data_IF_068149118535
#
_entry.id   IF_068149118535
#
_cell.length_a   1.000
_cell.length_b   1.000
_cell.length_c   1.000
_cell.angle_alpha   90.00
_cell.angle_beta   90.00
_cell.angle_gamma   90.00
#
_symmetry.space_group_name_H-M   'P 1'
#
loop_
_entity.id
_entity.type
_entity.pdbx_description
1 polymer ?
#
# COMPACT_ATOMS: atom_id res chain seq x y z
N UNK A 1 -35.95 -3.01 -5.12
CA UNK A 1 -35.66 -3.00 -6.23
C UNK A 1 -35.27 -1.20 -6.47
N UNK A 2 -34.08 -0.73 -5.85
CA UNK A 2 -33.38 0.56 -6.34
C UNK A 2 -31.72 0.55 -5.98
N UNK A 3 -31.70 -0.92 -6.71
CA UNK A 3 -29.82 -0.84 -6.93
C UNK A 3 -29.42 -0.70 -8.19
N UNK A 4 -29.95 -0.85 -9.00
CA UNK A 4 -29.53 -1.08 -10.44
C UNK A 4 -29.33 0.19 -11.07
N UNK A 5 -29.85 1.47 -10.80
CA UNK A 5 -29.48 2.85 -11.83
C UNK A 5 -28.23 3.59 -11.15
N UNK A 6 -27.16 3.07 -10.65
CA UNK A 6 -26.50 3.85 -9.99
C UNK A 6 -24.98 3.30 -10.97
N UNK A 7 -25.26 2.30 -11.76
CA UNK A 7 -24.35 1.63 -12.81
C UNK A 7 -24.20 2.70 -14.25
N UNK A 8 -25.88 4.01 -14.51
CA UNK A 8 -25.27 4.75 -15.17
C UNK A 8 -24.49 5.93 -15.25
N UNK A 9 -24.44 6.30 -13.51
CA UNK A 9 -23.97 7.85 -13.76
C UNK A 9 -22.69 7.81 -13.00
N UNK A 10 -21.41 7.31 -13.30
CA UNK A 10 -20.22 7.32 -12.88
C UNK A 10 -19.69 7.36 -14.38
N UNK A 11 -19.54 9.35 -14.01
CA UNK A 11 -18.87 10.42 -15.40
C UNK A 11 -17.73 10.19 -15.14
N UNK A 12 -17.17 9.17 -15.61
CA UNK A 12 -15.45 8.70 -15.27
C UNK A 12 -14.84 8.67 -16.34
N UNK A 13 -14.03 9.52 -16.86
CA UNK A 13 -13.48 8.93 -18.25
C UNK A 13 -13.04 7.28 -18.31
N UNK A 14 -13.27 7.06 -19.50
CA UNK A 14 -13.26 5.32 -19.89
C UNK A 14 -12.28 4.93 -20.52
N UNK A 15 -11.36 5.75 -20.60
CA UNK A 15 -10.39 5.62 -21.32
C UNK A 15 -8.56 5.43 -20.50
N UNK A 16 -7.89 4.59 -21.17
CA UNK A 16 -6.71 4.81 -20.47
C UNK A 16 -5.75 5.37 -20.55
N UNK A 17 -5.32 6.44 -19.40
CA UNK A 17 -4.79 7.78 -19.95
C UNK A 17 -3.44 7.40 -20.77
N UNK A 18 -2.63 6.27 -20.73
CA UNK A 18 -1.42 6.43 -21.92
C UNK A 18 -1.55 6.71 -22.84
N UNK A 19 -2.73 6.60 -23.20
CA UNK A 19 -2.66 6.82 -25.44
C UNK A 19 -2.94 8.10 -25.89
N UNK A 20 -2.72 8.99 -24.97
CA UNK A 20 -2.25 10.19 -25.72
C UNK A 20 -1.11 10.88 -25.82
N UNK A 21 -0.23 11.17 -26.64
CA UNK A 21 0.85 12.27 -26.79
C UNK A 21 1.20 12.88 -25.70
N UNK A 22 0.00 13.80 -25.16
CA UNK A 22 0.13 14.69 -24.68
C UNK A 22 0.50 15.03 -23.45
N UNK A 23 -0.02 13.53 -22.76
CA UNK A 23 -0.26 12.77 -21.16
C UNK A 23 1.32 12.55 -21.03
N UNK A 24 1.66 11.52 -22.24
CA UNK A 24 2.97 11.14 -21.95
C UNK A 24 3.90 12.18 -21.53
N UNK A 25 3.56 13.29 -22.34
CA UNK A 25 4.46 14.23 -22.39
C UNK A 25 4.89 15.29 -20.84
N UNK A 26 3.21 15.46 -20.50
CA UNK A 26 3.29 15.75 -19.36
C UNK A 26 4.19 15.22 -17.93
N UNK A 27 3.55 13.94 -18.37
CA UNK A 27 4.43 12.74 -17.79
C UNK A 27 5.83 12.65 -17.16
N UNK A 28 6.00 12.64 -18.44
CA UNK A 28 7.94 12.73 -18.55
C UNK A 28 8.57 13.94 -17.89
N UNK A 29 7.52 14.81 -18.31
CA UNK A 29 7.91 16.36 -17.83
C UNK A 29 8.53 16.30 -16.11
N UNK A 30 7.03 15.72 -15.51
CA UNK A 30 6.66 16.06 -14.58
C UNK A 30 7.98 14.89 -13.56
N UNK A 31 7.96 13.89 -14.19
CA UNK A 31 8.62 12.93 -14.08
C UNK A 31 10.56 13.41 -13.33
N UNK A 32 10.83 14.37 -14.74
CA UNK A 32 12.02 14.84 -14.37
C UNK A 32 11.96 15.86 -13.30
N UNK A 33 11.01 16.76 -13.60
CA UNK A 33 10.73 17.79 -12.46
C UNK A 33 11.13 17.06 -11.33
N UNK A 34 10.78 16.11 -10.86
CA UNK A 34 10.08 15.38 -9.42
C UNK A 34 11.44 14.51 -9.12
N UNK A 35 12.10 13.69 -9.92
CA UNK A 35 13.71 13.65 -9.72
C UNK A 35 14.79 14.37 -9.30
N UNK A 36 14.75 15.87 -10.46
CA UNK A 36 15.74 16.93 -10.25
C UNK A 36 15.17 17.80 -9.19
N UNK A 37 14.11 18.45 -8.92
CA UNK A 37 13.89 18.88 -8.16
C UNK A 37 13.12 18.78 -6.45
N UNK A 38 12.26 17.60 -6.71
CA UNK A 38 11.82 17.29 -5.43
C UNK A 38 12.38 16.43 -4.62
N UNK A 39 13.16 15.11 -5.19
CA UNK A 39 13.80 14.20 -4.65
C UNK A 39 15.14 14.54 -4.28
N UNK A 40 15.48 15.11 -5.20
CA UNK A 40 16.87 15.20 -5.34
C UNK A 40 17.68 16.77 -4.24
N UNK A 41 16.53 17.48 -3.78
CA UNK A 41 16.97 18.59 -3.42
C UNK A 41 15.57 19.06 -1.89
N UNK A 42 14.54 18.58 -2.51
CA UNK A 42 13.33 18.72 -1.54
C UNK A 42 12.63 17.23 -0.96
N UNK A 43 13.28 16.43 -0.80
CA UNK A 43 12.75 15.08 -0.16
C UNK A 43 11.57 15.51 1.15
N UNK A 44 10.27 15.17 0.24
CA UNK A 44 9.42 15.53 1.80
C UNK A 44 9.31 14.63 2.74
N UNK A 45 9.95 13.42 2.54
CA UNK A 45 9.77 12.20 3.66
C UNK A 45 10.84 12.83 4.65
N UNK A 46 12.43 13.57 4.51
CA UNK A 46 12.75 14.38 5.82
C UNK A 46 11.91 15.41 6.10
N UNK A 47 10.85 16.50 5.60
CA UNK A 47 9.96 17.15 5.92
C UNK A 47 9.17 16.88 7.16
N UNK A 48 8.94 15.50 6.79
CA UNK A 48 7.89 14.17 7.80
C UNK A 48 8.95 13.67 9.14
N UNK A 49 10.29 13.60 8.83
CA UNK A 49 10.94 13.55 9.74
C UNK A 49 10.92 14.66 10.82
N UNK A 50 10.41 15.79 10.50
CA UNK A 50 10.27 16.86 11.41
C UNK A 50 9.27 16.40 12.73
N UNK A 51 7.88 16.05 11.68
CA UNK A 51 6.82 16.00 12.43
C UNK A 51 7.30 15.32 13.93
N UNK A 52 8.16 14.23 14.30
CA UNK A 52 8.45 13.54 14.97
C UNK A 52 8.77 14.44 16.44
N UNK A 53 9.38 15.30 16.16
CA UNK A 53 9.76 16.14 17.33
C UNK A 53 8.59 16.44 17.80
N UNK A 54 8.56 16.23 19.17
CA UNK A 54 7.49 16.93 19.92
C UNK A 54 6.87 18.54 20.13
N UNK A 55 5.27 18.00 19.51
CA UNK A 55 4.46 19.29 19.93
C UNK A 55 3.83 18.82 21.34
N UNK A 56 3.78 19.27 22.27
CA UNK A 56 3.00 19.28 23.20
C UNK A 56 3.59 18.13 24.48
N UNK A 57 4.85 17.85 24.63
CA UNK A 57 5.34 17.04 25.57
C UNK A 57 5.06 15.40 25.49
N UNK A 58 4.51 15.29 24.83
CA UNK A 58 4.62 13.80 24.67
C UNK A 58 6.01 12.72 24.28
N UNK A 59 6.26 12.39 24.47
CA UNK A 59 7.73 11.87 24.36
C UNK A 59 7.99 11.11 22.95
N UNK A 60 9.29 11.21 22.29
CA UNK A 60 9.46 11.03 20.83
C UNK A 60 9.20 9.94 20.90
N UNK A 61 8.75 9.01 19.99
CA UNK A 61 8.15 7.53 19.51
C UNK A 61 6.90 7.09 19.51
N UNK A 62 5.79 8.26 19.32
CA UNK A 62 4.68 7.37 19.42
C UNK A 62 4.31 7.25 17.73
N UNK A 63 5.21 7.12 16.92
CA UNK A 63 4.25 7.20 15.30
C UNK A 63 3.88 5.66 14.84
N UNK A 64 4.15 5.02 15.78
CA UNK A 64 3.05 3.48 15.36
C UNK A 64 1.87 3.43 15.83
N UNK A 65 0.75 2.86 15.27
CA UNK A 65 -0.59 2.67 15.80
C UNK A 65 -0.92 1.52 16.29
N UNK A 66 -1.52 1.64 17.47
CA UNK A 66 -1.32 0.25 18.47
C UNK A 66 -3.09 -0.44 18.37
N UNK A 67 -4.34 0.43 17.82
CA UNK A 67 -5.39 0.47 17.91
C UNK A 67 -6.03 -1.03 17.82
N UNK A 68 -5.37 -1.55 17.25
CA UNK A 68 -5.66 -3.74 16.56
C UNK A 68 -4.96 -4.35 17.82
N UNK A 69 -3.89 -4.03 18.48
CA UNK A 69 -3.44 -4.69 19.24
C UNK A 69 -3.89 -6.19 20.14
N UNK A 70 -5.01 -5.65 20.92
CA UNK A 70 -6.06 -5.68 21.63
C UNK A 70 -7.01 -6.77 21.51
N UNK A 71 -6.85 -6.50 19.92
CA UNK A 71 -8.35 -7.31 19.08
C UNK A 71 -7.59 -9.38 19.37
N UNK A 72 -8.53 -9.87 19.31
CA UNK A 72 -8.36 -11.51 19.17
C UNK A 72 -8.28 -11.49 17.99
N UNK A 73 -8.80 -11.22 16.84
CA UNK A 73 -8.70 -11.66 15.56
C UNK A 73 -8.49 -10.20 14.63
N UNK A 74 -7.89 -10.39 13.65
CA UNK A 74 -7.91 -9.09 12.16
C UNK A 74 -8.15 -9.36 11.07
N UNK A 75 -8.36 -9.22 10.19
CA UNK A 75 -8.75 -9.54 8.56
C UNK A 75 -8.29 -8.28 8.45
N UNK A 76 -7.42 -8.05 7.35
CA UNK A 76 -6.77 -7.16 6.05
C UNK A 76 -7.08 -7.52 5.20
N UNK A 77 -7.46 -6.42 4.15
CA UNK A 77 -7.21 -6.76 2.64
C UNK A 77 -5.74 -5.78 2.20
N UNK A 78 -5.34 -6.44 1.58
CA UNK A 78 -4.17 -5.72 0.60
C UNK A 78 -4.61 -5.10 -1.13
N UNK A 79 -4.25 -4.25 -1.41
CA UNK A 79 -4.42 -3.98 -2.87
C UNK A 79 -3.20 -2.88 -2.84
N UNK A 80 -3.07 -2.69 -4.45
CA UNK A 80 -2.02 -1.68 -4.75
C UNK A 80 -2.51 -1.65 -7.04
N UNK A 81 -1.76 -0.16 -7.16
CA UNK A 81 -2.19 -0.49 -8.67
C UNK A 81 -3.53 0.26 -8.91
N UNK A 82 -4.32 1.02 -8.33
CA UNK A 82 -5.79 1.29 -8.56
C UNK A 82 -4.94 2.64 -9.25
N UNK A 83 -6.49 3.18 -9.47
CA UNK A 83 -6.79 4.50 -10.15
C UNK A 83 -6.49 4.95 -12.00
N UNK A 84 -6.06 3.44 -12.25
CA UNK A 84 -5.54 3.74 -13.94
C UNK A 84 -7.09 3.77 -15.26
N UNK A 85 -8.25 3.40 -14.17
CA UNK A 85 -9.77 3.67 -14.69
C UNK A 85 -10.13 3.76 -13.57
N UNK A 86 -11.77 4.95 -13.74
CA UNK A 86 -12.68 4.98 -12.82
C UNK A 86 -13.35 3.61 -12.91
N UNK A 87 -13.71 2.75 -13.67
CA UNK A 87 -14.61 1.73 -13.71
C UNK A 87 -14.04 0.62 -12.84
N UNK A 88 -12.88 0.42 -13.04
CA UNK A 88 -11.44 -0.62 -12.56
C UNK A 88 -11.36 -0.69 -11.25
N UNK A 89 -11.15 0.40 -10.37
CA UNK A 89 -11.10 1.11 -9.58
C UNK A 89 -12.30 0.71 -8.20
N UNK A 90 -13.59 1.29 -9.44
CA UNK A 90 -14.92 0.93 -8.29
C UNK A 90 -15.24 -0.53 -8.13
N UNK A 91 -14.67 -1.45 -9.28
CA UNK A 91 -15.07 -2.61 -9.23
C UNK A 91 -14.35 -3.06 -7.99
N UNK A 92 -13.06 -3.21 -7.82
CA UNK A 92 -11.98 -3.40 -6.95
C UNK A 92 -12.81 -2.96 -5.44
N UNK A 93 -12.63 -1.53 -4.95
CA UNK A 93 -13.42 -1.13 -3.98
C UNK A 93 -14.92 -1.43 -3.81
N UNK A 94 -15.64 -1.99 -4.63
CA UNK A 94 -17.14 -2.46 -4.59
C UNK A 94 -16.66 -3.89 -4.01
N UNK A 95 -15.53 -4.44 -4.50
CA UNK A 95 -15.33 -6.16 -3.53
C UNK A 95 -15.19 -5.89 -2.68
N UNK A 96 -14.07 -5.21 -2.07
CA UNK A 96 -13.23 -4.52 -0.77
C UNK A 96 -14.47 -4.32 0.49
N UNK A 97 -15.06 -3.50 -0.31
CA UNK A 97 -16.62 -2.72 0.39
C UNK A 97 -17.84 -4.00 0.89
N UNK A 98 -17.56 -4.78 0.21
CA UNK A 98 -18.46 -6.51 0.64
C UNK A 98 -18.52 -6.53 2.19
N UNK A 99 -19.49 -6.85 3.14
CA UNK A 99 -19.28 -7.49 4.34
C UNK A 99 -18.42 -8.71 4.61
N UNK A 100 -18.48 -9.52 3.27
CA UNK A 100 -17.82 -11.02 3.29
C UNK A 100 -17.79 -11.45 1.89
N UNK A 101 -16.89 -12.10 0.90
CA UNK A 101 -16.67 -12.30 0.16
C UNK A 101 -16.81 -14.12 0.50
N UNK A 102 -17.27 -14.41 -0.74
CA UNK A 102 -17.60 -16.26 -0.91
C UNK A 102 -16.37 -16.41 -2.18
N UNK A 103 -15.88 -17.54 -1.76
CA UNK A 103 -14.84 -17.86 -2.70
C UNK A 103 -14.59 -19.17 -2.94
N UNK A 104 -15.26 -20.07 -3.62
CA UNK A 104 -14.85 -21.50 -4.56
C UNK A 104 -13.50 -21.95 -4.04
N UNK A 105 -13.18 -22.63 -3.11
CA UNK A 105 -11.72 -23.56 -2.81
C UNK A 105 -12.00 -24.66 -3.64
N UNK A 106 -11.66 -25.65 -4.22
CA UNK A 106 -11.63 -26.37 -4.44
C UNK A 106 -12.80 -27.41 -4.51
N UNK A 107 -12.83 -28.40 -3.51
CA UNK A 107 -14.40 -28.99 -2.69
C UNK A 107 -15.22 -28.02 -1.83
N UNK A 108 -14.50 -26.47 -1.30
CA UNK A 108 -15.41 -25.94 -0.64
C UNK A 108 -15.83 -24.36 -0.98
N UNK A 109 -16.45 -24.24 0.09
CA UNK A 109 -16.74 -22.74 0.00
C UNK A 109 -16.36 -22.37 0.67
N UNK A 110 -14.99 -20.91 0.79
CA UNK A 110 -14.75 -20.30 2.36
C UNK A 110 -15.45 -18.38 1.76
N UNK A 111 -15.88 -18.62 3.35
CA UNK A 111 -16.48 -16.89 3.22
C UNK A 111 -15.15 -16.05 4.10
N UNK A 112 -14.68 -15.23 3.39
CA UNK A 112 -13.95 -14.26 3.42
C UNK A 112 -14.46 -12.80 4.46
N UNK A 113 -14.48 -12.89 5.31
CA UNK A 113 -15.30 -11.26 5.98
C UNK A 113 -14.48 -10.27 5.24
N UNK A 114 -15.14 -9.01 5.17
CA UNK A 114 -13.94 -7.51 4.90
C UNK A 114 -13.21 -7.16 6.12
N UNK A 115 -11.80 -6.71 5.61
CA UNK A 115 -10.55 -6.43 6.60
C UNK A 115 -11.41 -5.40 7.14
N UNK A 116 -10.90 -5.26 8.61
CA UNK A 116 -11.13 -4.39 9.46
C UNK A 116 -9.87 -3.26 8.75
N UNK A 117 -9.18 -3.61 8.54
CA UNK A 117 -7.97 -2.77 7.89
C UNK A 117 -7.44 -3.13 6.38
N UNK A 118 -7.45 -1.63 5.83
CA UNK A 118 -7.00 -1.81 4.35
C UNK A 118 -5.96 -1.11 4.33
N UNK A 119 -5.21 -2.42 3.34
CA UNK A 119 -3.73 -1.71 3.13
C UNK A 119 -3.64 -1.06 2.23
N UNK A 120 -3.50 -0.21 1.49
CA UNK A 120 -3.16 0.18 -0.54
C UNK A 120 -1.20 0.49 -0.17
N UNK A 121 -0.62 -0.58 -1.51
CA UNK A 121 0.38 -0.34 -1.50
C UNK A 121 1.04 0.50 -2.83
N UNK A 122 0.58 1.54 -2.38
CA UNK A 122 1.00 2.75 -3.61
C UNK A 122 0.20 2.57 -5.22
N UNK A 123 0.65 3.72 -5.89
CA UNK A 123 0.11 3.99 -7.16
C UNK A 123 -1.70 4.31 -7.24
N UNK A 124 -1.77 5.59 -6.58
CA UNK A 124 -3.57 5.55 -6.29
C UNK A 124 -4.40 6.61 -7.41
N UNK A 125 -3.20 6.82 -8.46
CA UNK A 125 -4.51 7.14 -9.62
C UNK A 125 -3.21 7.60 -10.71
N UNK A 126 -3.09 7.29 -12.21
CA UNK A 126 -2.57 7.16 -12.98
C UNK A 126 -3.22 8.76 -13.75
N UNK A 127 -2.31 9.00 -14.56
CA UNK A 127 -0.56 8.85 -14.94
C UNK A 127 0.17 10.05 -13.51
N UNK A 128 -0.76 10.51 -13.37
CA UNK A 128 0.06 11.86 -12.43
C UNK A 128 -0.81 12.00 -11.48
N UNK A 129 -0.33 12.23 -10.10
CA UNK A 129 -1.03 12.84 -8.59
C UNK A 129 -1.76 14.44 -9.38
N UNK A 130 -3.04 14.39 -8.73
CA UNK A 130 -3.62 15.87 -8.85
C UNK A 130 -4.64 15.90 -8.68
N UNK A 131 -5.18 16.98 -8.05
CA UNK A 131 -6.69 17.03 -7.16
C UNK A 131 -7.55 16.11 -7.59
N UNK A 132 -7.40 16.51 -9.35
CA UNK A 132 -8.37 15.91 -10.40
C UNK A 132 -8.27 14.29 -9.95
N UNK A 133 -7.20 14.16 -10.29
CA UNK A 133 -6.84 12.37 -10.82
C UNK A 133 -7.40 11.57 -9.61
N UNK A 134 -7.09 12.01 -8.20
CA UNK A 134 -7.26 11.73 -6.99
C UNK A 134 -8.60 11.34 -6.33
N UNK A 135 -9.35 12.66 -6.70
CA UNK A 135 -10.72 12.57 -6.73
C UNK A 135 -11.72 11.55 -7.62
N UNK A 136 -11.24 11.81 -8.47
CA UNK A 136 -11.47 11.33 -9.67
C UNK A 136 -11.79 9.67 -10.37
N UNK A 137 -10.26 9.25 -9.80
CA UNK A 137 -10.20 7.92 -9.79
C UNK A 137 -9.62 6.81 -8.46
N UNK A 138 -9.62 7.63 -7.30
CA UNK A 138 -9.28 6.99 -5.94
C UNK A 138 -11.03 7.15 -4.90
N UNK A 139 -11.11 8.89 -4.69
CA UNK A 139 -11.89 8.57 -3.83
C UNK A 139 -12.98 8.62 -3.88
N UNK A 140 -13.81 9.13 -5.28
CA UNK A 140 -15.14 8.84 -5.81
C UNK A 140 -15.16 7.42 -5.83
N UNK A 141 -14.64 6.23 -6.79
CA UNK A 141 -14.77 4.97 -7.09
C UNK A 141 -15.21 4.37 -5.28
N UNK A 142 -13.83 4.77 -4.61
CA UNK A 142 -14.31 4.25 -2.98
C UNK A 142 -15.84 4.74 -1.95
N UNK A 143 -16.08 6.20 -2.50
CA UNK A 143 -17.05 6.53 -1.96
C UNK A 143 -18.44 5.68 -2.56
N UNK A 144 -18.60 5.60 -3.37
CA UNK A 144 -19.81 4.78 -4.29
C UNK A 144 -19.84 3.58 -3.85
N UNK A 145 -18.54 2.82 -3.60
CA UNK A 145 -18.56 1.11 -3.34
C UNK A 145 -18.85 1.96 -1.59
N UNK A 146 -18.82 2.13 -0.49
CA UNK A 146 -18.83 2.55 0.67
C UNK A 146 -18.73 4.21 1.09
N UNK A 147 -20.13 4.37 1.51
CA UNK A 147 -20.09 5.48 1.68
C UNK A 147 -19.29 6.50 3.13
N UNK A 148 -19.01 7.54 2.95
CA UNK A 148 -18.26 7.80 4.50
C UNK A 148 -19.74 8.17 5.09
N UNK A 149 -18.98 8.47 6.33
CA UNK A 149 -20.04 9.15 7.24
C UNK A 149 -20.54 10.16 6.81
N UNK A 150 -22.21 10.18 7.04
CA UNK A 150 -23.13 11.45 6.24
C UNK A 150 -22.36 12.88 7.36
N UNK A 151 -21.95 12.95 8.42
CA UNK A 151 -21.80 14.28 8.91
C UNK A 151 -20.54 14.50 8.34
N UNK A 152 -19.49 13.40 8.07
CA UNK A 152 -18.13 14.02 7.38
C UNK A 152 -18.43 15.00 5.85
N UNK A 153 -17.73 15.64 5.92
CA UNK A 153 -17.26 16.80 4.90
C UNK A 153 -16.27 16.07 3.70
N UNK A 154 -16.44 15.54 2.77
CA UNK A 154 -15.32 15.42 1.66
C UNK A 154 -14.55 16.09 1.50
N UNK A 155 -14.90 17.71 0.82
CA UNK A 155 -13.98 18.77 0.97
C UNK A 155 -13.39 19.66 1.58
N UNK A 156 -13.77 18.67 3.20
CA UNK A 156 -12.67 19.54 4.45
C UNK A 156 -11.24 18.88 4.18
N UNK A 157 -10.44 19.43 4.89
CA UNK A 157 -9.14 18.99 5.04
C UNK A 157 -9.48 19.03 6.86
N UNK A 158 -9.48 18.13 7.62
CA UNK A 158 -9.36 18.05 9.09
C UNK A 158 -8.39 18.38 9.32
N UNK A 159 -8.71 19.43 10.77
CA UNK A 159 -7.51 20.19 11.32
C UNK A 159 -6.76 19.26 12.45
N UNK A 160 -7.69 18.45 12.94
CA UNK A 160 -7.34 17.27 14.14
C UNK A 160 -7.66 15.84 13.22
N UNK A 161 -6.91 15.48 13.17
CA UNK A 161 -6.86 14.13 12.53
C UNK A 161 -6.31 12.83 13.38
N UNK A 162 -6.86 12.11 13.40
CA UNK A 162 -8.66 11.68 12.53
C UNK A 162 -9.63 11.64 13.19
N UNK A 163 -10.67 12.54 12.49
CA UNK A 163 -11.77 12.52 12.46
C UNK A 163 -12.71 11.66 12.82
N UNK A 164 -12.98 10.92 14.15
CA UNK A 164 -13.91 9.88 14.43
C UNK A 164 -15.20 10.32 14.50
N UNK A 165 -15.92 9.59 14.59
CA UNK A 165 -17.19 9.56 14.85
C UNK A 165 -17.85 10.23 16.06
N UNK A 166 -18.93 10.73 16.12
CA UNK A 166 -19.14 11.78 16.96
C UNK A 166 -19.71 10.14 18.00
N UNK A 167 -18.95 11.08 19.18
CA UNK A 167 -18.63 9.61 21.00
C UNK A 167 -17.86 8.55 20.66
N UNK A 168 -16.85 8.61 19.72
CA UNK A 168 -15.45 8.02 19.56
C UNK A 168 -14.69 9.33 20.21
N UNK A 169 -14.03 8.62 21.49
CA UNK A 169 -12.79 9.34 21.98
C UNK A 169 -11.09 8.30 21.28
N UNK A 170 -11.14 7.74 20.71
CA UNK A 170 -9.47 6.99 20.58
C UNK A 170 -9.94 5.88 19.47
N UNK A 171 -9.08 5.94 18.72
CA UNK A 171 -9.00 4.82 17.51
C UNK A 171 -9.30 3.08 18.44
N UNK A 172 -8.92 3.08 19.33
CA UNK A 172 -9.21 2.05 20.05
C UNK A 172 -10.74 1.47 19.88
N UNK A 173 -11.68 2.55 20.35
CA UNK A 173 -12.83 2.31 20.64
C UNK A 173 -13.82 2.19 19.24
N UNK A 174 -12.74 1.95 17.66
CA UNK A 174 -13.70 2.72 16.63
C UNK A 174 -13.57 1.33 15.87
N UNK A 175 -14.52 0.45 15.90
CA UNK A 175 -14.84 -0.74 15.10
C UNK A 175 -14.96 -0.68 13.88
N UNK A 176 -14.80 0.13 12.97
CA UNK A 176 -15.07 0.41 11.33
C UNK A 176 -14.29 -0.04 11.10
N UNK A 177 -14.01 -0.04 9.70
CA UNK A 177 -13.13 -0.30 8.51
C UNK A 177 -12.28 0.93 8.09
N UNK A 178 -10.90 0.57 8.30
CA UNK A 178 -9.79 1.79 9.05
C UNK A 178 -8.92 1.51 7.64
N UNK A 179 -7.78 2.59 6.66
CA UNK A 179 -7.05 2.70 5.96
C UNK A 179 -5.89 2.84 6.20
N UNK A 180 -4.67 2.02 5.48
CA UNK A 180 -3.30 2.50 5.70
C UNK A 180 -3.14 2.41 4.33
N UNK A 181 -1.86 3.71 3.87
CA UNK A 181 -1.63 3.85 2.48
C UNK A 181 -0.13 4.20 2.27
N UNK A 182 0.57 3.50 1.57
CA UNK A 182 1.85 4.31 0.76
C UNK A 182 1.83 4.71 -0.45
N UNK A 183 2.60 5.49 -0.62
CA UNK A 183 3.33 6.13 -1.81
C UNK A 183 3.69 5.11 -3.04
N UNK A 184 3.26 5.22 -4.79
CA UNK A 184 3.64 4.70 -5.52
C UNK A 184 4.73 5.57 -6.08
N UNK A 185 5.95 5.14 -7.18
CA UNK A 185 6.52 5.98 -7.82
C UNK A 185 5.30 6.74 -8.93
N UNK A 186 4.36 6.84 -9.22
CA UNK A 186 3.18 7.94 -9.66
C UNK A 186 2.78 8.55 -8.77
N UNK A 187 2.56 8.47 -7.50
CA UNK A 187 2.30 9.45 -6.10
C UNK A 187 3.30 10.17 -6.09
N UNK A 188 4.65 10.10 -6.60
CA UNK A 188 5.87 10.76 -6.50
C UNK A 188 6.47 11.59 -7.30
N UNK A 189 5.15 12.06 -8.61
CA UNK A 189 5.46 12.62 -9.61
C UNK A 189 5.23 13.87 -9.12
N UNK A 190 4.57 15.30 -8.29
CA UNK A 190 4.32 15.92 -7.74
C UNK A 190 4.73 16.41 -6.29
N UNK A 191 6.27 15.35 -6.32
CA UNK A 191 6.87 14.99 -5.21
C UNK A 191 6.05 14.70 -3.81
N UNK A 192 5.04 14.40 -3.90
CA UNK A 192 4.42 13.78 -3.00
C UNK A 192 3.20 14.76 -2.30
N UNK A 193 3.28 15.92 -2.95
CA UNK A 193 2.13 16.98 -2.82
C UNK A 193 1.15 16.88 -2.57
N UNK A 194 0.13 15.79 -3.70
CA UNK A 194 -1.34 15.80 -3.54
C UNK A 194 -1.33 14.30 -2.48
N UNK A 195 -1.04 13.68 -2.68
CA UNK A 195 -0.53 12.44 -1.26
C UNK A 195 -0.34 12.78 0.01
N UNK A 196 0.35 13.88 0.48
CA UNK A 196 0.09 14.52 1.51
C UNK A 196 -1.41 15.57 2.31
N UNK A 197 -1.76 15.70 1.02
CA UNK A 197 -3.19 16.84 1.33
C UNK A 197 -4.22 15.88 1.25
N UNK A 198 -3.96 14.68 0.46
CA UNK A 198 -5.48 13.63 0.61
C UNK A 198 -5.34 12.26 1.15
N UNK A 199 -4.31 11.86 1.23
CA UNK A 199 -4.00 11.17 2.27
C UNK A 199 -3.66 11.16 4.17
N UNK A 200 -2.85 11.91 3.76
CA UNK A 200 -1.90 12.33 4.82
C UNK A 200 -3.12 13.17 5.78
N UNK A 201 -3.76 14.28 4.97
CA UNK A 201 -4.75 15.22 5.65
C UNK A 201 -6.40 15.23 5.72
N UNK A 202 -6.78 14.13 4.94
CA UNK A 202 -7.61 13.98 4.80
C UNK A 202 -8.34 12.89 5.95
N UNK A 203 -9.86 12.64 6.44
CA UNK A 203 -9.39 11.41 7.57
C UNK A 203 -10.54 9.86 7.01
N UNK A 204 -11.08 10.39 5.72
CA UNK A 204 -12.11 9.43 5.08
C UNK A 204 -11.47 8.73 3.88
N UNK A 205 -11.60 7.98 3.43
CA UNK A 205 -11.53 7.55 2.18
C UNK A 205 -12.70 6.70 2.19
N UNK A 206 -13.61 6.96 1.20
CA UNK A 206 -15.56 6.53 1.07
C UNK A 206 -15.38 6.19 2.41
N UNK A 207 -16.26 5.04 2.95
CA UNK A 207 -16.02 4.34 4.67
C UNK A 207 -15.23 3.82 5.59
N UNK A 208 -13.92 4.29 5.01
CA UNK A 208 -12.68 3.70 5.60
C UNK A 208 -12.01 4.70 6.45
N UNK A 209 -12.23 4.89 7.47
CA UNK A 209 -10.81 6.22 8.66
C UNK A 209 -9.73 5.69 7.97
N UNK A 210 -9.15 6.85 7.92
CA UNK A 210 -7.54 6.93 7.50
C UNK A 210 -6.96 7.87 8.87
N UNK A 211 -6.39 7.21 9.54
CA UNK A 211 -5.64 7.79 10.85
C UNK A 211 -4.01 8.34 10.59
N UNK A 212 -3.80 7.59 9.65
CA UNK A 212 -2.21 8.13 9.09
C UNK A 212 -2.32 9.57 8.75
N UNK A 213 -0.51 9.96 9.45
CA UNK A 213 -0.27 11.50 9.06
C UNK A 213 1.17 11.83 8.51
N UNK A 214 1.59 10.74 7.83
CA UNK A 214 2.65 10.17 6.35
C UNK A 214 2.89 9.69 5.74
N UNK A 215 3.62 9.56 5.06
CA UNK A 215 3.87 8.47 3.77
C UNK A 215 4.00 7.05 4.57
N UNK A 216 4.43 6.99 5.05
CA UNK A 216 4.89 5.76 5.98
C UNK A 216 4.62 5.17 7.11
N UNK A 217 4.03 4.30 7.92
CA UNK A 217 3.51 3.75 8.50
C UNK A 217 4.02 2.33 9.84
N UNK A 218 3.78 2.36 10.93
CA UNK A 218 3.98 1.26 11.72
C UNK A 218 2.61 0.53 12.59
N UNK A 219 2.20 -0.36 12.71
CA UNK A 219 1.00 -0.90 12.72
C UNK A 219 1.39 -2.10 14.01
N UNK A 220 0.89 -2.49 14.83
CA UNK A 220 0.56 -2.91 15.81
C UNK A 220 -0.24 -3.97 15.94
N UNK A 221 -0.43 -5.44 15.19
CA UNK A 221 -1.52 -6.09 15.07
C UNK A 221 -1.68 -7.08 16.30
N UNK A 222 -2.91 -8.10 16.30
CA UNK A 222 -3.29 -8.66 17.26
C UNK A 222 -2.03 -10.15 17.45
N UNK A 223 -2.22 -10.77 18.42
CA UNK A 223 -0.97 -11.86 18.07
C UNK A 223 0.30 -12.08 17.39
N UNK A 224 0.93 -11.34 18.33
CA UNK A 224 2.57 -10.16 17.91
C UNK A 224 2.80 -10.09 16.70
N UNK A 225 1.95 -9.60 15.50
CA UNK A 225 2.09 -9.47 14.29
C UNK A 225 2.22 -8.44 13.75
N UNK A 226 3.10 -7.54 13.25
CA UNK A 226 3.17 -5.73 12.78
C UNK A 226 3.00 -5.91 11.33
N UNK A 227 2.32 -4.49 11.03
CA UNK A 227 3.05 -3.90 9.44
C UNK A 227 3.86 -3.14 9.34
N UNK A 228 5.13 -2.75 8.63
CA UNK A 228 5.51 -1.59 8.46
C UNK A 228 5.36 -1.35 6.82
N UNK A 229 4.66 0.11 6.61
CA UNK A 229 4.48 0.44 5.48
C UNK A 229 5.54 1.37 5.06
N UNK A 230 6.49 0.81 3.94
CA UNK A 230 7.32 1.84 3.74
C UNK A 230 7.05 2.93 2.84
N UNK A 231 7.93 3.37 2.65
CA UNK A 231 7.74 5.03 1.52
C UNK A 231 9.38 5.04 0.64
N UNK A 232 8.93 4.24 -0.63
CA UNK A 232 10.57 3.95 -1.25
C UNK A 232 10.86 5.08 -2.06
N UNK A 233 9.94 6.12 -2.09
CA UNK A 233 9.94 7.46 -3.22
C UNK A 233 10.36 6.89 -4.66
N UNK A 234 11.24 7.77 -5.82
CA UNK A 234 11.42 7.36 -7.07
C UNK A 234 12.77 6.47 -6.91
N UNK A 235 13.46 6.05 -5.76
CA UNK A 235 14.81 5.82 -5.63
C UNK A 235 14.83 4.40 -5.42
N UNK A 236 13.50 3.63 -4.81
CA UNK A 236 13.66 1.96 -4.68
C UNK A 236 13.93 1.93 -3.39
N UNK A 237 14.06 2.87 -2.48
CA UNK A 237 14.62 3.01 -0.93
C UNK A 237 13.92 3.78 -0.25
N UNK A 238 13.91 3.40 1.31
CA UNK A 238 14.01 4.42 2.20
C UNK A 238 14.56 5.27 2.61
N UNK A 239 14.79 6.43 2.99
CA UNK A 239 15.84 7.23 3.46
C UNK A 239 16.14 7.28 5.16
N UNK A 240 17.10 7.58 5.13
CA UNK A 240 17.78 7.30 6.54
C UNK A 240 16.72 7.81 7.82
N UNK A 241 16.00 8.86 7.45
CA UNK A 241 15.49 8.92 9.05
C UNK A 241 13.85 8.01 9.06
N UNK A 242 13.99 7.33 8.22
CA UNK A 242 12.67 6.43 7.79
C UNK A 242 13.23 5.44 8.18
N UNK A 243 14.88 4.86 7.65
CA UNK A 243 15.44 3.54 8.25
C UNK A 243 15.63 3.78 9.97
N UNK A 244 15.71 4.83 10.71
CA UNK A 244 15.95 5.08 11.59
C UNK A 244 14.79 4.68 12.62
N UNK A 245 13.70 5.49 11.88
CA UNK A 245 12.25 4.73 12.72
C UNK A 245 12.30 3.29 13.11
N UNK A 246 12.36 2.66 11.57
CA UNK A 246 11.98 1.59 11.91
C UNK A 246 12.59 0.67 12.58
N UNK A 247 13.71 1.44 12.77
CA UNK A 247 15.15 0.09 13.43
C UNK A 247 15.10 0.55 15.13
N UNK A 248 15.07 1.68 15.56
CA UNK A 248 14.24 2.14 16.45
C UNK A 248 13.44 1.31 17.11
N UNK A 249 12.04 1.54 16.29
CA UNK A 249 10.72 1.03 16.72
C UNK A 249 11.26 -1.00 16.93
N UNK A 250 12.40 -1.72 15.72
CA UNK A 250 12.39 -3.16 16.13
C UNK A 250 13.18 -3.26 17.44
N UNK A 251 14.14 -2.89 18.32
CA UNK A 251 14.77 -2.24 19.03
C UNK A 251 13.97 -2.14 20.00
N UNK A 252 13.24 -1.28 20.21
CA UNK A 252 12.11 -1.22 21.68
C UNK A 252 11.08 -2.05 21.88
N UNK A 253 10.58 -2.15 20.79
CA UNK A 253 9.20 -2.65 20.72
C UNK A 253 8.81 -3.76 20.11
N UNK A 254 9.21 -4.22 19.20
CA UNK A 254 9.36 -5.46 18.43
C UNK A 254 10.23 -7.06 18.90
N UNK A 255 9.12 -7.99 19.82
CA UNK A 255 9.75 -9.07 20.69
C UNK A 255 10.57 -9.72 19.54
N UNK A 256 11.00 -10.04 20.18
CA UNK A 256 11.87 -11.88 19.07
C UNK A 256 11.72 -12.30 18.86
N UNK A 257 10.02 -12.90 19.06
CA UNK A 257 9.14 -13.52 18.85
C UNK A 257 8.17 -12.84 17.95
N UNK A 258 7.92 -11.75 17.73
CA UNK A 258 7.09 -11.44 16.86
C UNK A 258 6.90 -11.57 15.90
N UNK A 259 6.02 -11.63 14.93
CA UNK A 259 6.56 -11.55 13.14
C UNK A 259 6.39 -10.55 12.51
N UNK A 260 6.45 -9.89 11.26
CA UNK A 260 6.58 -8.39 10.97
C UNK A 260 6.20 -8.74 9.26
N UNK A 261 5.35 -8.12 8.59
CA UNK A 261 4.60 -7.87 7.35
C UNK A 261 4.95 -6.63 6.88
N UNK A 262 6.05 -6.45 6.17
CA UNK A 262 6.82 -5.23 5.08
C UNK A 262 5.69 -5.48 3.83
N UNK A 263 5.39 -4.13 3.79
CA UNK A 263 4.73 -3.16 2.79
C UNK A 263 5.62 -2.30 2.01
N UNK A 264 6.03 -2.54 0.45
CA UNK A 264 6.72 -1.64 -0.59
C UNK A 264 5.99 -1.31 -1.12
N UNK A 265 6.03 -0.16 -2.40
CA UNK A 265 5.65 -0.17 -3.44
C UNK A 265 6.49 -1.43 -4.49
N UNK A 266 7.31 -1.01 -5.03
CA UNK A 266 8.22 -1.92 -5.26
C UNK A 266 8.43 -3.26 -4.84
N UNK A 267 8.42 -4.75 -5.98
CA UNK A 267 8.87 -5.54 -5.64
C UNK A 267 10.58 -5.91 -5.83
N UNK A 268 11.50 -4.61 -4.56
CA UNK A 268 12.95 -5.17 -5.13
C UNK A 268 13.08 -6.05 -5.50
N UNK A 269 13.02 -7.09 -4.15
CA UNK A 269 13.37 -8.32 -4.35
C UNK A 269 13.57 -9.08 -6.26
N UNK A 270 12.48 -8.95 -7.22
CA UNK A 270 12.14 -9.31 -8.58
C UNK A 270 13.00 -8.15 -9.34
N UNK A 271 13.08 -7.30 -9.25
CA UNK A 271 13.32 -5.85 -10.10
C UNK A 271 14.92 -6.19 -9.94
N UNK A 272 15.56 -6.25 -8.85
CA UNK A 272 17.05 -6.55 -8.13
C UNK A 272 17.49 -7.66 -8.83
N UNK A 273 16.59 -8.72 -9.30
CA UNK A 273 17.07 -10.06 -9.91
C UNK A 273 17.23 -9.77 -11.24
N UNK A 274 15.91 -8.81 -11.66
CA UNK A 274 15.52 -8.75 -13.21
C UNK A 274 17.13 -7.99 -13.72
N UNK A 275 17.34 -6.57 -13.05
CA UNK A 275 18.26 -5.59 -13.93
C UNK A 275 19.43 -6.00 -12.90
N UNK A 276 19.96 -7.03 -12.44
CA UNK A 276 20.66 -6.99 -11.75
C UNK A 276 21.68 -6.31 -11.20
N UNK A 277 20.69 -5.21 -10.62
CA UNK A 277 21.16 -4.12 -9.55
C UNK A 277 20.67 -4.51 -8.30
N UNK A 278 21.16 -3.81 -7.66
CA UNK A 278 20.61 -3.76 -5.83
C UNK A 278 20.21 -2.30 -5.25
N UNK A 279 18.93 -1.99 -5.77
CA UNK A 279 17.98 -1.38 -5.03
C UNK A 279 17.58 -0.83 -3.77
N UNK A 280 17.07 -1.52 -3.32
CA UNK A 280 16.22 -1.75 -2.10
C UNK A 280 17.57 -1.78 -0.65
N UNK A 281 18.58 -0.91 -0.85
CA UNK A 281 19.76 -1.15 0.28
C UNK A 281 19.27 -1.06 1.94
N UNK A 282 18.50 -0.16 2.23
CA UNK A 282 18.12 0.41 3.23
C UNK A 282 16.67 -0.84 3.95
N UNK A 283 16.07 -0.87 3.29
CA UNK A 283 15.16 -1.79 3.16
C UNK A 283 15.64 -3.33 3.46
N UNK A 284 16.62 -3.62 2.52
CA UNK A 284 17.61 -5.12 2.99
C UNK A 284 18.41 -5.32 4.08
N UNK A 285 19.00 -4.46 4.63
CA UNK A 285 19.76 -4.10 5.74
C UNK A 285 18.69 -3.83 6.97
N UNK A 286 17.40 -3.13 6.68
CA UNK A 286 16.42 -3.09 8.10
C UNK A 286 16.00 -4.65 7.75
N UNK A 287 15.71 -5.53 7.25
CA UNK A 287 15.45 -6.82 7.30
C UNK A 287 16.54 -7.58 7.72
N UNK A 288 17.39 -7.43 7.07
CA UNK A 288 18.87 -8.95 7.66
C UNK A 288 19.16 -8.57 8.86
N UNK A 289 19.39 -7.09 9.08
CA UNK A 289 20.62 -6.96 10.45
C UNK A 289 19.48 -6.78 11.41
N UNK A 290 18.28 -5.81 11.37
CA UNK A 290 17.38 -5.78 12.47
C UNK A 290 16.08 -6.23 12.92
N UNK A 291 15.71 -6.73 11.92
CA UNK A 291 14.51 -7.87 11.95
C UNK A 291 15.13 -9.37 11.92
N UNK A 292 16.13 -9.89 11.65
CA UNK A 292 16.81 -11.18 11.64
C UNK A 292 15.61 -12.44 11.90
N UNK A 293 15.05 -12.83 10.90
CA UNK A 293 14.11 -13.88 10.18
C UNK A 293 12.45 -13.50 10.97
N UNK A 294 12.17 -12.30 11.45
CA UNK A 294 11.42 -11.70 12.28
C UNK A 294 10.17 -11.33 10.70
N UNK A 295 10.73 -10.78 9.95
CA UNK A 295 10.31 -10.44 8.93
C UNK A 295 9.20 -11.46 8.42
N UNK A 296 8.08 -12.07 7.95
CA UNK A 296 7.35 -13.30 7.36
C UNK A 296 7.05 -12.85 5.93
N UNK A 297 6.29 -12.15 5.93
CA UNK A 297 5.92 -11.39 5.12
C UNK A 297 6.37 -10.50 4.35
N UNK A 298 7.35 -9.83 2.59
CA UNK A 298 6.82 -9.54 1.76
C UNK A 298 5.80 -8.48 1.21
N UNK A 299 4.90 -7.65 1.13
CA UNK A 299 3.55 -7.37 -0.04
C UNK A 299 4.26 -6.60 -0.74
N UNK A 300 4.11 -6.43 -1.98
CA UNK A 300 4.13 -5.62 -2.66
C UNK A 300 3.37 -4.94 -4.21
N UNK A 301 2.98 -3.97 -4.96
CA UNK A 301 2.20 -3.70 -5.96
C UNK A 301 3.25 -3.77 -7.01
N UNK A 302 2.90 -2.45 -7.48
CA UNK A 302 4.03 -1.62 -8.82
C UNK A 302 4.24 -2.97 -10.23
N UNK A 303 3.97 -4.06 -10.09
CA UNK A 303 3.60 -4.82 -11.06
C UNK A 303 2.42 -5.83 -10.88
N UNK A 304 1.27 -5.27 -11.82
CA UNK A 304 0.52 -5.44 -12.26
C UNK A 304 -0.24 -6.66 -12.43
N UNK A 305 0.14 -7.59 -11.37
CA UNK A 305 -0.42 -8.77 -11.33
C UNK A 305 -0.14 -9.56 -10.10
N UNK A 306 -1.05 -10.69 -9.59
CA UNK A 306 -0.54 -11.57 -8.57
C UNK A 306 0.87 -12.42 -8.87
N UNK A 307 1.61 -12.30 -7.50
CA UNK A 307 2.37 -13.71 -7.94
C UNK A 307 3.07 -13.84 -6.05
N UNK A 308 3.20 -15.37 -5.60
CA UNK A 308 3.59 -15.50 -4.62
C UNK A 308 4.86 -16.61 -4.61
N UNK A 309 5.96 -16.13 -3.91
CA UNK A 309 6.73 -16.96 -3.86
C UNK A 309 7.30 -17.64 -2.27
N UNK A 310 7.27 -18.83 -1.99
CA UNK A 310 7.45 -19.13 -0.53
C UNK A 310 8.93 -19.62 -0.35
N UNK A 311 9.67 -19.48 0.94
CA UNK A 311 10.86 -20.02 0.56
C UNK A 311 10.81 -21.38 1.00
N UNK A 312 12.36 -21.89 0.44
CA UNK A 312 12.58 -23.22 0.92
C UNK A 312 12.46 -23.51 1.91
N UNK A 313 12.35 -24.62 3.34
CA UNK A 313 12.32 -24.91 4.20
C UNK A 313 13.58 -25.59 3.77
N UNK A 314 14.12 -26.28 3.38
CA UNK A 314 15.04 -27.73 3.45
C UNK A 314 16.83 -26.55 2.99
N UNK A 315 16.62 -25.30 2.43
CA UNK A 315 17.76 -24.57 2.49
C UNK A 315 18.33 -23.63 3.16
N UNK A 316 17.57 -24.05 4.69
CA UNK A 316 18.10 -23.25 6.06
C UNK A 316 16.82 -22.51 6.33
N UNK A 317 18.04 -21.33 7.54
CA UNK A 317 16.74 -20.53 7.70
C UNK A 317 16.74 -18.99 6.85
N UNK A 318 15.41 -18.31 7.28
CA UNK A 318 14.85 -17.46 6.11
C UNK A 318 14.86 -15.91 6.39
N UNK A 319 15.38 -15.08 5.85
CA UNK A 319 15.02 -13.86 6.54
C UNK A 319 13.72 -13.25 6.34
N UNK A 320 13.27 -13.99 5.36
CA UNK A 320 11.76 -13.96 4.44
C UNK A 320 10.84 -15.08 4.51
N UNK A 321 9.81 -15.11 4.81
CA UNK A 321 9.24 -16.47 4.32
C UNK A 321 8.63 -16.39 3.46
N UNK A 322 7.68 -15.54 3.57
CA UNK A 322 6.56 -15.26 1.75
C UNK A 322 7.12 -13.82 0.92
N UNK A 323 7.13 -14.03 -0.22
CA UNK A 323 7.16 -12.61 -1.13
C UNK A 323 6.10 -12.30 -2.01
N UNK A 324 5.42 -11.59 -1.75
CA UNK A 324 3.47 -11.31 -2.55
C UNK A 324 3.94 -10.13 -3.56
N UNK A 325 3.65 -10.33 -4.81
CA UNK A 325 3.24 -9.37 -5.87
C UNK A 325 1.60 -9.24 -5.50
N UNK A 326 1.16 -7.65 -5.39
CA UNK A 326 -0.36 -7.73 -5.85
C UNK A 326 -0.82 -6.48 -6.01
N UNK A 327 -0.56 -6.32 -7.29
CA UNK A 327 -0.76 -5.02 -8.06
C UNK A 327 -2.15 -4.95 -8.64
N UNK A 328 -3.07 -6.10 -8.13
CA UNK A 328 -4.17 -5.94 -9.07
C UNK A 328 -5.42 -5.11 -8.61
N UNK A 329 -5.29 -3.73 -8.56
CA UNK A 329 -5.83 -2.81 -8.07
C UNK A 329 -6.84 -2.16 -8.81
N UNK A 330 -6.60 -2.65 -10.35
CA UNK A 330 -7.09 -2.13 -11.48
C UNK A 330 -6.79 -1.40 -12.51
N UNK A 331 -5.28 -1.72 -12.48
CA UNK A 331 -4.03 -0.81 -13.53
C UNK A 331 -4.33 -2.27 -14.76
N UNK A 332 -3.86 -1.62 -15.96
CA UNK A 332 -3.42 -2.79 -16.56
C UNK A 332 -2.80 -4.25 -16.46
N UNK A 333 -3.12 -4.97 -16.79
CA UNK A 333 -1.71 -6.08 -16.25
C UNK A 333 -0.57 -6.37 -17.23
N UNK A 334 0.15 -6.96 -15.85
CA UNK A 334 1.73 -6.74 -16.65
C UNK A 334 2.00 -8.74 -16.54
N UNK A 335 3.11 -8.57 -17.37
CA UNK A 335 3.39 -9.95 -17.68
C UNK A 335 4.02 -10.98 -16.63
N UNK A 336 3.71 -12.11 -15.88
CA UNK A 336 3.95 -13.18 -15.12
C UNK A 336 4.48 -13.75 -15.23
N UNK A 337 5.52 -14.10 -16.44
CA UNK A 337 6.17 -15.06 -16.89
C UNK A 337 7.75 -14.77 -17.26
N UNK A 338 8.09 -13.38 -17.25
CA UNK A 338 8.78 -12.55 -17.06
C UNK A 338 9.84 -12.82 -15.78
N UNK A 339 9.03 -13.28 -14.86
CA UNK A 339 9.53 -13.58 -13.50
C UNK A 339 10.07 -15.45 -13.33
N UNK A 340 9.45 -16.50 -14.00
CA UNK A 340 9.63 -17.64 -13.97
C UNK A 340 10.85 -17.94 -13.11
N UNK A 341 11.72 -17.68 -13.63
CA UNK A 341 13.59 -18.09 -13.28
C UNK A 341 13.40 -17.80 -12.15
N UNK A 342 12.63 -16.67 -11.32
CA UNK A 342 13.85 -16.19 -9.91
C UNK A 342 13.35 -17.03 -9.04
N UNK A 343 14.16 -17.85 -8.60
CA UNK A 343 14.58 -18.62 -7.39
C UNK A 343 15.33 -18.39 -6.07
N UNK A 344 16.00 -17.42 -5.74
CA UNK A 344 16.81 -16.76 -4.79
C UNK A 344 16.64 -15.39 -4.56
N UNK A 345 16.63 -14.98 -3.36
CA UNK A 345 17.00 -13.76 -2.63
C UNK A 345 17.76 -13.69 -1.26
N UNK A 346 18.52 -12.75 -1.46
CA UNK A 346 19.72 -12.99 -0.03
C UNK A 346 20.56 -14.58 -0.06
N UNK A 347 20.72 -15.07 -1.23
CA UNK A 347 21.17 -16.28 -0.92
C UNK A 347 20.06 -17.77 -0.71
N UNK A 348 19.28 -17.46 -0.35
CA UNK A 348 17.60 -18.08 0.09
C UNK A 348 17.21 -18.65 -1.07
N UNK A 349 16.51 -19.80 -0.70
CA UNK A 349 16.25 -20.40 -2.32
C UNK A 349 14.79 -20.24 -1.90
N UNK A 350 13.93 -19.94 -3.07
CA UNK A 350 12.02 -19.57 -3.00
C UNK A 350 11.71 -20.96 -4.50
N UNK A 351 10.70 -20.80 -3.77
CA UNK A 351 9.51 -21.33 -4.99
C UNK A 351 8.16 -20.28 -5.20
N UNK A 352 8.20 -19.85 -6.66
CA UNK A 352 6.65 -19.72 -6.76
C UNK A 352 5.24 -20.36 -6.24
N UNK A 353 5.04 -20.14 -5.77
CA UNK A 353 3.64 -21.36 -5.00
C UNK A 353 2.51 -20.89 -5.85
N UNK A 354 2.01 -19.47 -6.74
CA UNK A 354 1.09 -19.08 -7.49
C UNK A 354 1.23 -17.85 -8.22
N UNK A 355 0.62 -17.55 -9.61
CA UNK A 355 0.62 -16.47 -10.09
C UNK A 355 -0.57 -16.62 -10.85
N UNK A 356 -0.79 -15.07 -11.23
CA UNK A 356 -1.84 -14.78 -12.01
C UNK A 356 -1.84 -13.37 -12.83
N UNK A 357 -2.49 -13.32 -14.16
CA UNK A 357 -2.23 -14.24 -14.74
C UNK A 357 -1.56 -15.63 -14.56
N UNK A 358 -2.31 -16.98 -15.12
CA UNK A 358 -0.90 -17.99 -14.85
C UNK A 358 0.13 -17.68 -15.67
N UNK A 359 1.75 -18.74 -15.51
CA UNK A 359 2.79 -18.75 -16.25
C UNK A 359 2.58 -18.94 -17.41
N UNK A 360 1.78 -20.26 -17.90
CA UNK A 360 1.86 -20.31 -19.18
C UNK A 360 0.20 -19.38 -19.82
N UNK A 361 -0.27 -18.67 -19.45
CA UNK A 361 -1.43 -17.95 -20.36
C UNK A 361 -0.52 -16.27 -20.02
N UNK A 362 0.42 -16.12 -19.57
CA UNK A 362 0.83 -15.09 -19.76
C UNK A 362 1.63 -14.87 -20.84
N UNK A 363 2.51 -16.03 -21.22
CA UNK A 363 3.34 -16.53 -22.20
C UNK A 363 2.60 -16.43 -22.98
N UNK A 364 1.22 -16.55 -23.67
CA UNK A 364 0.78 -16.66 -24.64
C UNK A 364 -0.44 -15.44 -25.40
N UNK A 365 -0.16 -14.47 -24.41
CA UNK A 365 -0.79 -13.26 -24.51
C UNK A 365 -0.20 -12.15 -25.26
N UNK A 366 1.12 -12.28 -24.61
CA UNK A 366 2.06 -10.92 -24.60
C UNK A 366 3.08 -12.03 -25.48
#
# INVERSE_FOLDING_TARGET
>A
MRSYEAWFLCPVADQPVFRTSADLFKTIFDLLVSVTVFVGRFDMRMMQAAINKVQDGTPPGNFFYDQFSEKEELWFDFMADTGDGGNSSYTVAKLLAQPSLRVDCDESEITLPRGNLLVIGGDLAYPNPSAFTYENRLFRPFEYALQPPTWYKTDHIAVNKPELPPGQASLKNYDGPQCFVIPGNHDWFDGLNTFMRFICSKSWLGGWLMPQKKSYFALQLPQKWWVFGLDQALHNDIDVYQFKFFAELVKDKVAEDDSVIIVTHEPNWLLDWYWKDESGKNVSHLIRDHLKGRCKVRVAGDLHHYMRHSHVPASGPSHVQHLIVNGCGGAFLHPTHVFNDFKQMYGEKYETMAAYPSLEDSSRVI
#
